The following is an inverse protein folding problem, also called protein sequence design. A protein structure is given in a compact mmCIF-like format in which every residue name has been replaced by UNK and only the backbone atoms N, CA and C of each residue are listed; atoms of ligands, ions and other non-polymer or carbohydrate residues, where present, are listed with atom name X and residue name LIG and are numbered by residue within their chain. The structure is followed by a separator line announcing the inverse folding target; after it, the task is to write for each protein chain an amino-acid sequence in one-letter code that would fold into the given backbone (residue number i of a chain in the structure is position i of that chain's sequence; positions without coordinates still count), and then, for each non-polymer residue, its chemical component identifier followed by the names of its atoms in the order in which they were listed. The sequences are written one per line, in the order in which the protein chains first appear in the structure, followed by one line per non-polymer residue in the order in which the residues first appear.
data_IF_191199428816
#
_entry.id   IF_191199428816
#
_cell.length_a   1.000
_cell.length_b   1.000
_cell.length_c   1.000
_cell.angle_alpha   90.00
_cell.angle_beta   90.00
_cell.angle_gamma   90.00
#
_symmetry.space_group_name_H-M   'P 1'
#
loop_
_entity.id
_entity.type
_entity.pdbx_description
1 polymer ?
#
# COMPACT_ATOMS: atom_id res chain seq x y z
N UNK A 1 -19.26 -11.48 5.48
CA UNK A 1 -19.16 -10.24 5.84
C UNK A 1 -19.65 -9.59 4.71
N UNK A 2 -20.41 -8.81 5.08
CA UNK A 2 -21.76 -7.98 4.12
C UNK A 2 -20.50 -6.44 4.13
N UNK A 3 -20.60 -5.88 2.47
CA UNK A 3 -20.08 -4.87 2.10
C UNK A 3 -20.10 -3.27 3.09
N UNK A 4 -21.26 -3.08 3.68
CA UNK A 4 -20.97 -1.98 4.98
C UNK A 4 -20.14 -2.75 6.07
N UNK A 5 -19.71 -3.97 6.31
CA UNK A 5 -18.65 -4.02 7.24
C UNK A 5 -17.33 -4.16 6.59
N UNK A 6 -17.53 -4.61 5.44
CA UNK A 6 -15.68 -4.91 4.85
C UNK A 6 -15.39 -3.27 4.65
N UNK A 7 -16.17 -2.42 4.25
CA UNK A 7 -16.06 -1.00 3.85
C UNK A 7 -16.21 -0.04 5.51
N UNK A 8 -16.82 -0.06 6.34
CA UNK A 8 -16.50 0.14 7.92
C UNK A 8 -14.94 0.35 8.01
N UNK A 9 -14.71 -1.58 8.07
CA UNK A 9 -13.17 -1.34 8.24
C UNK A 9 -12.55 -1.07 7.51
N UNK A 10 -12.05 -0.56 5.73
CA UNK A 10 -11.12 -0.27 5.25
C UNK A 10 -11.15 1.25 5.57
N UNK A 11 -12.22 1.57 5.90
CA UNK A 11 -12.09 2.97 5.81
C UNK A 11 -11.19 3.62 7.29
N UNK A 12 -11.40 2.29 8.53
CA UNK A 12 -10.83 2.42 9.86
C UNK A 12 -9.26 1.92 9.18
N UNK A 13 -9.12 1.25 9.03
CA UNK A 13 -7.70 1.10 8.14
C UNK A 13 -7.07 1.83 7.74
N UNK A 14 -7.33 2.67 6.72
CA UNK A 14 -7.05 3.79 5.79
C UNK A 14 -6.33 4.85 6.59
N UNK A 15 -7.90 5.28 7.57
CA UNK A 15 -7.76 6.19 8.78
C UNK A 15 -6.37 6.17 9.77
N UNK A 16 -5.92 4.72 10.42
CA UNK A 16 -5.07 4.41 10.89
C UNK A 16 -4.03 3.87 10.22
N UNK A 17 -3.30 4.02 8.95
CA UNK A 17 -2.31 3.64 8.21
C UNK A 17 -2.10 4.97 8.08
N UNK A 18 -1.62 6.32 8.16
CA UNK A 18 -0.94 7.60 7.32
C UNK A 18 0.54 6.98 6.89
N UNK A 19 0.65 6.01 7.29
CA UNK A 19 2.65 6.02 6.58
C UNK A 19 2.49 3.98 6.81
N UNK A 20 3.65 3.43 5.22
CA UNK A 20 3.85 2.59 5.76
C UNK A 20 4.09 1.22 7.19
N UNK A 21 4.61 1.81 7.86
CA UNK A 21 5.11 1.56 9.06
C UNK A 21 3.75 1.09 10.02
N UNK A 22 2.64 2.28 9.58
CA UNK A 22 1.28 2.17 10.13
C UNK A 22 0.28 1.23 9.83
N UNK A 23 0.44 0.99 8.57
CA UNK A 23 -0.14 0.16 7.84
C UNK A 23 0.22 -1.32 8.07
N UNK A 24 1.33 -1.63 8.28
CA UNK A 24 1.86 -2.79 8.93
C UNK A 24 1.80 -2.83 10.03
N UNK A 25 1.57 -2.11 10.98
CA UNK A 25 1.07 -2.29 12.67
C UNK A 25 -0.92 -2.52 12.11
N UNK A 26 -1.43 -1.65 11.83
CA UNK A 26 -2.75 -2.52 11.34
C UNK A 26 -3.20 -3.31 10.70
N UNK A 27 -2.13 -3.89 9.81
CA UNK A 27 -1.84 -5.27 9.23
C UNK A 27 -1.79 -6.33 10.48
N UNK A 28 -0.27 -6.25 11.21
CA UNK A 28 -0.35 -6.98 12.64
C UNK A 28 -1.27 -7.35 13.34
N UNK A 29 -2.04 -6.07 13.99
CA UNK A 29 -3.18 -6.12 14.96
C UNK A 29 -4.25 -7.12 14.48
N UNK A 30 -5.16 -6.84 13.07
CA UNK A 30 -6.20 -7.76 12.59
C UNK A 30 -5.48 -9.32 12.20
N UNK A 31 -4.11 -9.33 12.21
CA UNK A 31 -3.56 -10.98 11.90
C UNK A 31 -3.40 -11.98 13.28
N UNK A 32 -2.67 -10.89 13.87
CA UNK A 32 -3.03 -11.38 15.54
C UNK A 32 -4.20 -11.81 16.30
N UNK A 33 -5.04 -10.92 16.16
CA UNK A 33 -6.58 -10.96 16.52
C UNK A 33 -7.47 -12.55 16.29
N UNK A 34 -6.29 -12.64 14.75
CA UNK A 34 -7.49 -13.84 14.17
C UNK A 34 -6.01 -14.75 14.51
N UNK A 35 -5.29 -15.35 15.80
CA UNK A 35 -5.09 -16.09 16.13
C UNK A 35 -3.17 -16.59 14.84
N UNK A 36 -3.05 -15.19 14.12
CA UNK A 36 -1.84 -15.41 13.65
C UNK A 36 -0.32 -15.39 14.43
N UNK A 37 0.53 -16.00 14.58
CA UNK A 37 1.56 -15.44 15.29
C UNK A 37 2.68 -15.13 14.46
N UNK A 38 3.56 -14.05 15.48
CA UNK A 38 4.65 -13.73 14.68
C UNK A 38 5.70 -14.53 14.90
N UNK A 39 6.29 -14.92 13.26
CA UNK A 39 7.95 -15.13 13.15
C UNK A 39 8.87 -13.86 13.05
N UNK A 40 9.90 -13.96 14.31
CA UNK A 40 11.20 -13.69 14.06
C UNK A 40 12.10 -14.42 12.80
N UNK A 41 12.83 -13.05 12.28
CA UNK A 41 13.31 -13.48 11.02
C UNK A 41 14.45 -13.96 11.43
N UNK A 42 15.23 -13.84 12.44
CA UNK A 42 16.65 -14.37 12.91
C UNK A 42 16.65 -15.88 13.81
N UNK A 43 14.84 -16.28 13.63
CA UNK A 43 14.61 -17.44 14.45
C UNK A 43 14.50 -18.52 13.48
N UNK A 44 14.78 -19.78 14.31
CA UNK A 44 14.27 -20.89 13.39
C UNK A 44 12.68 -20.79 13.43
N UNK A 45 12.32 -21.41 11.81
CA UNK A 45 10.88 -21.96 12.19
C UNK A 45 10.30 -23.10 12.45
N UNK A 46 9.29 -23.76 12.69
CA UNK A 46 8.50 -24.82 13.11
C UNK A 46 7.00 -24.50 12.65
N UNK A 47 6.65 -24.85 11.27
CA UNK A 47 6.01 -24.52 10.91
C UNK A 47 4.62 -25.73 10.59
N UNK A 48 3.59 -25.66 11.36
CA UNK A 48 2.55 -26.71 11.81
C UNK A 48 1.86 -26.83 10.60
N UNK A 49 1.12 -27.70 10.20
CA UNK A 49 0.05 -27.91 8.93
C UNK A 49 -1.66 -27.13 9.87
N UNK A 50 -2.22 -26.24 8.91
CA UNK A 50 -3.16 -25.37 9.58
C UNK A 50 -2.96 -24.32 10.54
N UNK A 51 -1.35 -24.24 10.45
CA UNK A 51 -1.06 -22.59 11.07
C UNK A 51 -0.96 -21.73 10.54
N UNK A 52 -1.02 -20.70 11.13
CA UNK A 52 -1.19 -18.84 11.06
C UNK A 52 -0.09 -18.41 11.62
N UNK A 53 0.98 -17.97 10.59
CA UNK A 53 1.74 -17.18 10.59
C UNK A 53 2.21 -16.01 10.16
N UNK A 54 2.70 -14.79 10.61
CA UNK A 54 3.05 -13.74 9.79
C UNK A 54 4.78 -13.44 10.19
N UNK A 55 5.71 -12.43 9.02
CA UNK A 55 6.71 -12.11 9.42
C UNK A 55 6.36 -10.58 8.92
N UNK A 56 7.24 -9.69 9.49
CA UNK A 56 7.62 -8.55 9.48
C UNK A 56 8.75 -7.89 9.30
N UNK A 57 9.33 -7.35 8.10
CA UNK A 57 10.60 -6.66 7.73
C UNK A 57 10.62 -5.22 7.55
N UNK A 58 11.94 -4.23 8.19
CA UNK A 58 11.62 -2.88 8.12
C UNK A 58 10.58 -2.51 9.04
N UNK A 59 9.51 -3.37 9.85
CA UNK A 59 7.97 -2.39 10.39
C UNK A 59 7.22 -1.88 9.16
N UNK A 60 7.89 -1.67 7.77
CA UNK A 60 7.16 -1.41 6.30
C UNK A 60 6.46 -2.49 5.35
N UNK A 61 7.28 -3.93 5.33
CA UNK A 61 6.53 -4.96 4.42
C UNK A 61 6.05 -6.15 5.61
N UNK A 62 5.12 -6.97 5.00
CA UNK A 62 4.44 -8.07 5.85
C UNK A 62 4.49 -9.47 5.18
N UNK A 63 4.71 -10.43 5.54
CA UNK A 63 4.17 -11.88 4.86
C UNK A 63 3.29 -12.32 6.19
N UNK A 64 2.42 -12.82 5.27
CA UNK A 64 1.74 -13.75 6.47
C UNK A 64 1.04 -15.07 5.81
N UNK A 65 1.42 -16.07 6.18
CA UNK A 65 1.22 -17.05 5.55
C UNK A 65 0.30 -18.58 6.68
N UNK A 66 -0.87 -19.28 5.55
CA UNK A 66 -1.56 -20.13 5.90
C UNK A 66 -1.15 -21.07 5.80
N UNK A 67 -1.29 -22.62 5.86
CA UNK A 67 -0.60 -23.52 5.43
C UNK A 67 -2.16 -24.17 5.86
N UNK A 68 -1.96 -24.97 4.75
CA UNK A 68 -3.33 -25.82 4.54
C UNK A 68 -3.09 -27.46 4.74
N UNK A 69 -3.60 -28.23 4.63
CA UNK A 69 -3.28 -29.54 5.26
C UNK A 69 -2.54 -30.61 4.08
N UNK A 70 -2.67 -29.83 2.57
CA UNK A 70 -2.48 -30.54 1.73
C UNK A 70 -0.35 -29.64 1.57
N UNK A 71 0.66 -30.48 1.51
CA UNK A 71 1.80 -30.13 1.58
C UNK A 71 1.69 -28.93 0.02
N UNK A 72 2.82 -27.95 0.34
CA UNK A 72 3.05 -27.28 -0.96
C UNK A 72 3.54 -27.84 -2.17
N UNK A 73 4.23 -28.99 -2.22
CA UNK A 73 5.04 -30.02 -3.48
C UNK A 73 3.46 -30.64 -3.81
N UNK A 74 2.57 -30.58 -3.47
CA UNK A 74 1.70 -31.15 -4.24
C UNK A 74 -0.11 -30.33 -4.84
N UNK A 75 0.03 -29.77 -3.46
CA UNK A 75 -0.99 -28.26 -4.15
C UNK A 75 -0.88 -27.59 -4.78
N UNK A 76 0.62 -26.94 -4.27
CA UNK A 76 1.41 -25.40 -4.62
C UNK A 76 0.80 -24.08 -3.57
N UNK A 77 1.61 -23.28 -4.24
CA UNK A 77 0.79 -21.79 -3.00
C UNK A 77 -0.41 -21.05 -3.70
N UNK A 78 -1.00 -19.93 -3.09
CA UNK A 78 -1.99 -19.68 -3.24
C UNK A 78 -1.12 -18.07 -2.92
N UNK A 79 -0.36 -17.44 -3.55
CA UNK A 79 0.10 -16.03 -3.71
C UNK A 79 -0.67 -14.77 -3.64
N UNK A 80 -0.86 -14.11 -2.95
CA UNK A 80 -1.61 -12.48 -3.11
C UNK A 80 -0.15 -11.24 -2.65
N UNK A 81 -0.02 -10.57 -3.28
CA UNK A 81 1.12 -9.59 -3.83
C UNK A 81 0.55 -8.10 -3.88
N UNK A 82 0.84 -7.46 -2.77
CA UNK A 82 0.55 -6.07 -2.62
C UNK A 82 1.52 -4.97 -1.99
N UNK A 83 1.32 -3.69 -1.94
CA UNK A 83 2.05 -2.76 -1.25
C UNK A 83 1.80 -2.02 -0.66
N UNK A 84 2.22 -1.70 0.50
CA UNK A 84 2.17 -0.61 1.55
C UNK A 84 2.30 1.46 1.73
N UNK A 85 3.36 1.43 0.65
CA UNK A 85 3.60 2.30 0.43
C UNK A 85 2.43 3.77 -0.37
N UNK A 86 2.70 4.64 -0.73
CA UNK A 86 2.13 5.46 -1.69
C UNK A 86 2.76 6.52 -1.72
N UNK A 87 2.62 7.29 -2.97
CA UNK A 87 3.01 8.68 -3.14
C UNK A 87 2.89 9.45 -2.24
N UNK A 88 4.15 10.27 -1.25
CA UNK A 88 4.00 10.89 -0.21
C UNK A 88 4.95 12.71 -0.15
N UNK A 89 4.56 13.32 0.76
CA UNK A 89 5.81 14.35 1.14
C UNK A 89 6.61 13.77 2.11
N UNK A 90 7.92 13.27 2.55
CA UNK A 90 8.79 12.87 2.87
C UNK A 90 9.62 13.91 3.91
N UNK A 91 9.53 14.05 5.14
CA UNK A 91 10.66 15.24 5.75
C UNK A 91 11.89 14.97 5.44
N UNK A 92 12.70 15.89 5.48
CA UNK A 92 14.17 15.62 4.93
C UNK A 92 14.90 15.02 6.06
N UNK A 93 16.04 14.79 6.07
CA UNK A 93 16.91 14.69 7.48
C UNK A 93 17.51 15.66 8.28
N UNK A 94 17.66 16.87 7.26
CA UNK A 94 17.58 18.29 8.08
C UNK A 94 17.04 19.47 7.30
N UNK A 95 15.61 19.27 8.05
CA UNK A 95 14.24 19.71 7.25
C UNK A 95 13.98 20.91 7.61
N UNK A 96 14.45 22.03 8.96
CA UNK A 96 14.02 23.04 9.02
C UNK A 96 14.82 24.46 8.12
N UNK A 97 13.56 24.99 7.94
CA UNK A 97 13.78 26.49 7.23
C UNK A 97 13.25 27.56 7.70
N UNK A 98 14.35 28.54 8.53
CA UNK A 98 13.48 29.62 8.51
C UNK A 98 13.27 31.40 7.28
N UNK A 99 12.27 31.57 7.64
CA UNK A 99 12.21 32.47 6.12
C UNK A 99 11.25 33.29 6.62
N UNK A 100 11.21 34.88 6.19
CA UNK A 100 10.48 35.55 6.30
C UNK A 100 9.58 35.53 8.14
N UNK A 101 10.30 34.92 8.93
CA UNK A 101 9.67 34.77 9.90
C UNK A 101 8.99 33.55 10.27
N UNK A 102 8.67 32.75 9.88
CA UNK A 102 8.07 31.55 9.08
C UNK A 102 9.23 30.30 9.40
N UNK A 103 8.67 29.20 10.02
CA UNK A 103 9.65 27.71 10.31
C UNK A 103 8.61 27.10 9.05
N UNK A 104 9.54 26.46 8.13
CA UNK A 104 9.00 25.67 7.28
C UNK A 104 9.57 24.06 7.23
N UNK A 105 9.49 22.81 6.84
CA UNK A 105 10.16 21.85 6.54
C UNK A 105 9.90 21.50 5.51
N UNK A 106 11.58 21.27 5.25
CA UNK A 106 12.28 20.95 3.97
C UNK A 106 11.55 18.93 2.97
N UNK A 107 10.75 18.85 2.04
CA UNK A 107 10.28 18.02 1.98
C UNK A 107 10.96 16.67 0.49
N UNK A 108 11.10 15.61 0.73
CA UNK A 108 11.55 14.99 -0.93
C UNK A 108 10.14 14.12 -1.48
N UNK A 109 9.81 14.53 -2.55
CA UNK A 109 9.05 13.53 -3.40
C UNK A 109 9.11 12.58 -3.38
N UNK A 110 8.63 11.41 -2.61
CA UNK A 110 8.30 10.17 -2.76
C UNK A 110 7.48 9.42 -3.54
N UNK A 111 7.83 8.63 -4.72
CA UNK A 111 7.10 8.51 -5.70
C UNK A 111 6.52 9.69 -6.56
N UNK A 112 5.32 8.70 -7.35
CA UNK A 112 4.60 9.62 -8.84
C UNK A 112 3.45 10.61 -8.01
N UNK A 113 3.78 11.73 -7.17
CA UNK A 113 2.90 12.69 -6.45
C UNK A 113 2.48 13.46 -7.56
N UNK A 114 1.00 13.77 -7.46
CA UNK A 114 0.52 14.62 -8.17
C UNK A 114 0.64 15.72 -7.01
N UNK A 115 1.35 16.67 -7.22
CA UNK A 115 2.09 17.77 -6.40
C UNK A 115 0.61 18.66 -6.07
N UNK A 116 -0.29 19.09 -7.09
CA UNK A 116 -1.37 20.14 -7.09
C UNK A 116 -2.48 19.96 -5.89
N UNK A 117 -2.96 18.69 -5.77
CA UNK A 117 -3.46 18.63 -4.94
C UNK A 117 -3.34 18.66 -3.04
N UNK A 118 -1.25 18.52 -3.12
CA UNK A 118 -1.60 19.20 -1.85
C UNK A 118 -1.06 19.98 -1.30
N UNK A 119 -1.57 21.04 -2.33
CA UNK A 119 -1.82 22.81 -1.76
C UNK A 119 -2.56 22.68 -1.01
N UNK A 120 -2.91 23.97 0.32
CA UNK A 120 -3.94 24.38 0.85
C UNK A 120 -4.68 23.36 1.47
N UNK A 121 -3.38 22.15 1.84
CA UNK A 121 -4.47 21.13 2.79
C UNK A 121 -4.28 20.81 4.06
N UNK A 122 -4.54 20.50 5.01
CA UNK A 122 -4.23 20.72 6.61
C UNK A 122 -3.65 19.32 6.84
N UNK A 123 -2.36 18.90 7.02
CA UNK A 123 -1.26 18.25 6.67
C UNK A 123 -1.01 17.79 8.33
N UNK A 124 -1.05 16.70 8.42
CA UNK A 124 -0.25 15.51 9.99
C UNK A 124 1.12 15.34 9.42
N UNK A 125 1.96 14.83 10.34
CA UNK A 125 3.03 14.38 10.32
C UNK A 125 3.20 12.73 11.23
N UNK A 126 3.41 12.00 10.72
CA UNK A 126 3.34 10.58 10.82
C UNK A 126 4.60 9.45 10.57
N UNK A 127 4.91 8.78 11.35
CA UNK A 127 5.93 7.48 10.83
C UNK A 127 6.86 6.98 11.79
N UNK A 128 8.14 6.69 11.91
CA UNK A 128 8.88 5.97 12.92
C UNK A 128 10.19 7.05 13.08
N UNK A 129 10.32 6.78 14.50
CA UNK A 129 11.63 7.24 15.33
C UNK A 129 12.57 6.66 15.63
N UNK A 130 13.65 6.18 15.45
CA UNK A 130 14.51 5.74 16.01
C UNK A 130 15.46 7.36 17.15
N UNK A 131 15.41 5.88 18.33
CA UNK A 131 15.97 6.93 19.80
C UNK A 131 16.69 6.33 20.37
N UNK A 132 17.96 6.53 21.25
CA UNK A 132 18.23 6.37 22.61
C UNK A 132 17.27 6.30 23.85
N UNK A 133 17.19 5.21 24.09
CA UNK A 133 16.75 5.10 25.32
C UNK A 133 17.72 5.14 26.62
N UNK A 134 16.75 5.92 27.73
CA UNK A 134 18.16 6.41 29.01
C UNK A 134 19.47 5.14 29.55
N UNK A 135 18.19 4.16 29.23
CA UNK A 135 19.48 2.80 29.70
C UNK A 135 20.69 2.70 28.49
N UNK A 136 20.45 3.31 27.47
CA UNK A 136 21.43 3.33 26.33
C UNK A 136 21.17 2.62 25.22
N UNK A 137 19.46 2.16 25.20
CA UNK A 137 19.09 1.12 24.25
C UNK A 137 18.72 2.03 23.15
N UNK A 138 18.87 1.40 22.14
CA UNK A 138 18.07 1.92 20.41
C UNK A 138 17.25 1.00 20.12
N UNK A 139 15.99 2.10 20.14
CA UNK A 139 14.59 1.07 20.03
C UNK A 139 14.29 2.30 19.06
N UNK A 140 13.23 1.64 17.92
CA UNK A 140 12.33 2.47 17.14
C UNK A 140 11.13 2.34 17.47
N UNK A 141 10.55 3.61 17.56
CA UNK A 141 8.91 4.03 17.96
C UNK A 141 8.36 4.51 16.64
N UNK A 142 7.17 4.51 16.73
CA UNK A 142 6.14 5.18 15.56
C UNK A 142 5.75 6.06 16.22
N UNK A 143 5.17 7.08 15.83
CA UNK A 143 4.40 8.52 16.07
C UNK A 143 3.38 9.29 15.04
N UNK A 144 2.62 9.68 15.57
CA UNK A 144 1.44 10.24 14.41
C UNK A 144 0.75 11.38 15.18
N UNK A 145 1.35 12.49 14.83
CA UNK A 145 0.65 13.97 15.23
C UNK A 145 -0.83 13.98 15.45
N UNK A 146 -1.94 12.99 14.71
CA UNK A 146 -3.22 13.27 14.58
C UNK A 146 -3.74 14.73 14.96
N UNK A 147 -2.87 15.49 14.54
CA UNK A 147 -3.99 16.64 14.49
C UNK A 147 -2.97 17.70 13.07
N UNK A 148 -3.64 18.57 12.23
CA UNK A 148 -2.97 19.51 11.70
C UNK A 148 -2.26 20.40 11.97
N UNK A 149 -0.98 20.27 11.65
CA UNK A 149 0.62 20.68 12.02
C UNK A 149 1.34 21.26 10.87
N UNK A 150 0.61 20.79 9.88
CA UNK A 150 1.53 21.77 8.51
C UNK A 150 0.73 22.01 7.37
N UNK A 151 0.91 22.59 6.58
CA UNK A 151 0.48 23.12 5.03
C UNK A 151 1.35 23.64 4.09
N UNK A 152 0.62 23.60 2.86
CA UNK A 152 1.48 24.09 2.13
C UNK A 152 0.83 24.86 1.17
N UNK A 153 0.90 26.65 1.65
CA UNK A 153 0.09 27.36 0.85
C UNK A 153 0.37 27.22 -0.72
N UNK A 154 -0.69 28.07 -1.39
CA UNK A 154 -1.22 28.24 -2.87
C UNK A 154 -0.65 30.06 -2.99
N UNK A 155 0.07 30.37 -3.39
CA UNK A 155 0.44 31.18 -4.19
C UNK A 155 -0.56 32.32 -4.29
N UNK A 156 -1.26 33.35 -3.84
CA UNK A 156 -2.72 34.57 -4.14
C UNK A 156 -2.64 34.25 -5.77
N UNK A 157 -3.56 34.29 -6.41
CA UNK A 157 -4.07 34.25 -7.85
C UNK A 157 -3.44 36.12 -8.71
N UNK A 158 -3.46 37.12 -7.58
CA UNK A 158 -3.75 38.11 -7.27
C UNK A 158 -2.09 38.42 -7.97
N UNK A 159 -0.73 37.75 -7.30
CA UNK A 159 0.30 37.50 -7.91
C UNK A 159 0.64 37.07 -8.58
N UNK A 160 -0.22 35.70 -9.50
CA UNK A 160 0.43 34.97 -10.36
C UNK A 160 -0.88 35.05 -11.21
N UNK A 161 -1.29 35.86 -12.21
CA UNK A 161 -2.40 35.77 -13.49
C UNK A 161 -2.35 34.74 -14.10
N UNK A 162 -1.44 34.19 -14.28
CA UNK A 162 -1.03 32.87 -15.61
C UNK A 162 -1.30 31.17 -14.75
N UNK A 163 -1.52 31.29 -12.95
CA UNK A 163 -1.50 30.54 -12.87
C UNK A 163 -2.44 28.86 -13.58
N UNK A 164 -3.11 29.48 -13.94
CA UNK A 164 -4.09 28.48 -15.11
C UNK A 164 -3.16 27.84 -16.63
N UNK A 165 -2.27 28.74 -17.16
CA UNK A 165 -1.52 28.29 -18.39
C UNK A 165 -0.72 27.93 -18.14
N UNK A 166 -0.78 26.70 -18.31
CA UNK A 166 0.65 26.12 -18.40
C UNK A 166 1.59 25.97 -16.97
N UNK A 167 1.14 25.82 -16.05
CA UNK A 167 1.90 26.09 -14.60
C UNK A 167 2.38 24.58 -14.67
N UNK A 168 3.80 24.70 -14.03
CA UNK A 168 4.90 23.81 -13.43
C UNK A 168 4.76 24.03 -12.44
N UNK A 169 4.88 23.13 -11.28
CA UNK A 169 5.17 23.19 -9.78
C UNK A 169 6.69 22.60 -9.56
N UNK A 170 7.56 23.67 -9.28
CA UNK A 170 8.67 23.72 -8.65
C UNK A 170 9.18 22.81 -7.46
N UNK A 171 9.21 21.30 -7.28
CA UNK A 171 9.00 20.43 -5.78
C UNK A 171 9.99 20.79 -5.28
N UNK A 172 11.42 21.64 -5.16
CA UNK A 172 12.29 22.16 -4.14
C UNK A 172 11.79 23.43 -3.92
N UNK A 173 10.89 24.14 -4.48
CA UNK A 173 10.89 25.63 -3.91
C UNK A 173 9.35 25.76 -3.44
N UNK A 174 8.43 25.16 -3.83
CA UNK A 174 7.14 25.58 -3.86
C UNK A 174 6.25 24.24 -2.63
N UNK A 175 7.04 22.84 -2.75
CA UNK A 175 6.30 22.29 -2.01
C UNK A 175 7.10 22.20 -0.95
N UNK A 176 6.95 23.23 0.15
CA UNK A 176 8.05 23.33 1.29
C UNK A 176 7.12 23.24 2.35
N UNK A 177 6.69 22.48 3.55
CA UNK A 177 5.52 22.69 4.90
C UNK A 177 5.98 23.90 5.45
N UNK A 178 4.66 24.32 5.41
CA UNK A 178 4.77 25.63 6.58
C UNK A 178 4.10 25.20 8.12
N UNK A 179 5.10 25.42 8.93
CA UNK A 179 4.82 24.49 10.48
C UNK A 179 4.67 25.84 11.12
N UNK A 180 4.89 27.09 11.40
CA UNK A 180 4.32 27.77 12.45
C UNK A 180 4.87 29.07 12.02
N UNK A 181 4.89 30.53 12.20
CA UNK A 181 4.84 31.51 12.42
C UNK A 181 5.76 32.33 14.09
N UNK A 182 6.71 33.34 13.35
CA UNK A 182 7.23 33.97 14.48
C UNK A 182 8.41 33.65 14.73
N UNK A 183 9.37 34.42 15.77
CA UNK A 183 10.75 34.14 15.67
C UNK A 183 10.87 32.84 17.43
N UNK A 184 10.05 32.78 17.88
CA UNK A 184 9.51 31.92 19.40
C UNK A 184 10.05 30.26 18.94
N UNK A 185 10.02 29.72 17.78
CA UNK A 185 10.67 28.24 17.99
C UNK A 185 11.65 28.31 17.25
N UNK A 186 12.78 28.11 18.59
CA UNK A 186 14.09 27.39 18.01
C UNK A 186 14.15 25.85 18.11
N UNK A 187 13.11 24.82 18.67
CA UNK A 187 13.50 23.59 18.33
C UNK A 187 13.88 23.28 17.30
N UNK A 188 15.14 22.33 16.83
CA UNK A 188 14.93 21.50 16.13
C UNK A 188 13.60 20.50 15.46
N UNK A 189 13.05 20.00 14.59
CA UNK A 189 12.91 18.73 13.71
C UNK A 189 12.86 17.68 15.12
N UNK A 190 13.73 17.20 15.34
CA UNK A 190 14.34 16.43 15.91
C UNK A 190 13.32 16.69 17.69
N UNK A 191 13.39 17.70 18.20
CA UNK A 191 13.18 18.17 18.95
C UNK A 191 11.69 18.05 19.42
N UNK A 192 10.90 18.34 18.43
CA UNK A 192 9.32 18.45 17.97
C UNK A 192 9.26 17.15 17.93
N UNK A 193 10.14 16.34 17.36
CA UNK A 193 9.54 14.55 17.71
C UNK A 193 9.62 13.95 18.54
N UNK A 194 10.75 14.61 20.24
CA UNK A 194 11.06 14.10 20.91
C UNK A 194 10.46 14.22 21.71
N UNK A 195 9.59 15.74 22.00
CA UNK A 195 7.96 16.27 22.25
C UNK A 195 6.97 15.51 22.04
N UNK A 196 6.54 14.83 20.66
CA UNK A 196 5.59 14.20 20.30
C UNK A 196 5.81 13.24 20.84
N UNK A 197 6.93 12.28 20.55
CA UNK A 197 7.03 10.81 21.10
C UNK A 197 6.80 10.74 23.12
N UNK A 198 7.07 12.00 23.66
CA UNK A 198 7.19 12.07 24.81
C UNK A 198 5.60 12.17 25.64
N UNK A 199 4.19 12.88 24.27
CA UNK A 199 3.37 12.87 24.76
C UNK A 199 2.91 11.39 24.63
N UNK A 200 3.09 10.46 23.63
CA UNK A 200 2.30 9.34 23.23
C UNK A 200 2.74 8.56 23.34
N UNK A 201 3.96 8.14 24.33
CA UNK A 201 4.88 7.28 25.16
C UNK A 201 5.02 7.80 26.38
N UNK A 202 4.39 8.06 27.24
CA UNK A 202 4.76 8.92 28.45
C UNK A 202 5.97 7.65 29.21
N UNK A 203 5.21 6.91 29.09
CA UNK A 203 6.38 5.62 29.81
C UNK A 203 7.23 5.01 29.68
N UNK A 204 7.66 5.43 28.53
CA UNK A 204 8.91 4.83 28.02
C UNK A 204 10.11 6.31 27.66
N UNK A 205 11.03 6.19 28.45
CA UNK A 205 12.06 6.67 29.00
C UNK A 205 13.25 6.78 28.02
N UNK A 206 12.85 7.94 27.22
CA UNK A 206 13.27 8.83 25.76
C UNK A 206 14.68 9.34 26.03
N UNK A 207 15.82 9.16 26.03
CA UNK A 207 16.52 10.33 26.31
C UNK A 207 16.90 11.06 24.89
N UNK A 208 17.06 10.67 23.83
CA UNK A 208 17.39 11.68 22.24
C UNK A 208 16.66 10.84 20.99
N UNK A 209 15.85 11.46 20.11
CA UNK A 209 15.66 11.34 19.12
C UNK A 209 16.80 11.02 18.01
N UNK A 210 17.28 10.20 17.31
CA UNK A 210 18.65 9.58 16.73
C UNK A 210 18.41 9.60 15.43
N UNK A 211 17.62 9.13 14.80
CA UNK A 211 16.97 9.41 13.72
C UNK A 211 15.44 9.03 12.87
N UNK A 212 15.21 9.55 12.10
CA UNK A 212 13.80 9.21 11.46
C UNK A 212 13.64 9.07 10.53
N UNK A 213 11.95 8.53 10.07
CA UNK A 213 11.38 8.30 8.37
C UNK A 213 9.98 8.67 8.97
N UNK A 214 9.57 10.38 8.47
CA UNK A 214 8.15 10.96 8.80
C UNK A 214 7.34 11.32 7.40
N UNK A 215 6.36 11.16 7.51
CA UNK A 215 5.44 11.38 6.35
C UNK A 215 5.08 12.58 6.64
N UNK A 216 4.59 13.23 5.35
CA UNK A 216 2.85 14.23 5.58
C UNK A 216 2.07 13.72 4.92
N UNK A 217 0.69 13.66 5.49
CA UNK A 217 -0.21 12.95 5.42
C UNK A 217 -1.06 14.15 5.21
N UNK A 218 -3.00 13.96 4.76
CA UNK A 218 -3.97 14.81 4.89
C UNK A 218 -4.98 14.27 6.12
N UNK A 219 -5.43 15.17 7.01
CA UNK A 219 -6.27 14.83 8.27
C UNK A 219 -7.74 14.41 7.71
N UNK A 220 -7.70 15.03 6.53
CA UNK A 220 -9.56 14.81 6.09
C UNK A 220 -9.66 13.42 6.26
N UNK A 221 -10.43 12.68 7.23
CA UNK A 221 -10.70 11.31 6.99
C UNK A 221 -11.15 10.97 5.61
N UNK A 222 -10.95 9.41 5.27
CA UNK A 222 -11.37 9.04 4.18
C UNK A 222 -13.20 8.74 4.72
N UNK A 223 -13.88 8.87 3.79
CA UNK A 223 -15.45 8.98 3.55
C UNK A 223 -16.11 8.10 2.32
N UNK A 224 -17.15 7.63 2.55
CA UNK A 224 -18.35 7.81 1.63
C UNK A 224 -18.51 8.83 1.06
N UNK A 225 -18.89 9.26 0.17
CA UNK A 225 -19.35 10.31 -0.92
C UNK A 225 -20.28 10.09 -2.12
N UNK A 226 -20.60 11.03 -2.72
CA UNK A 226 -21.76 10.87 -3.81
C UNK A 226 -23.36 11.20 -3.34
N UNK A 227 -24.03 11.41 -4.90
CA UNK A 227 -25.74 11.70 -4.00
C UNK A 227 -26.34 10.25 -3.22
N UNK A 228 -25.90 9.53 -4.46
CA UNK A 228 -26.17 7.75 -3.67
C UNK A 228 -24.88 7.03 -2.74
N UNK A 229 -24.47 7.74 -1.83
CA UNK A 229 -22.88 6.85 -1.39
C UNK A 229 -22.11 5.93 -2.32
N UNK A 230 -22.18 6.32 -3.53
CA UNK A 230 -21.70 5.66 -5.24
C UNK A 230 -20.27 5.39 -4.59
N UNK A 231 -19.34 6.33 -4.07
CA UNK A 231 -17.98 6.28 -3.93
C UNK A 231 -17.58 6.40 -2.40
N UNK A 232 -16.05 5.68 -2.14
CA UNK A 232 -15.15 6.13 -1.27
C UNK A 232 -14.06 7.12 -1.80
N UNK A 233 -14.17 8.08 -1.03
CA UNK A 233 -12.76 9.37 -1.17
C UNK A 233 -12.04 9.24 0.10
N UNK A 234 -10.59 8.75 -0.04
CA UNK A 234 -9.72 8.57 0.81
C UNK A 234 -7.88 8.68 0.57
N UNK A 235 -7.36 9.07 0.97
CA UNK A 235 -5.90 9.03 0.92
C UNK A 235 -5.21 7.53 0.85
N UNK A 236 -3.98 6.98 -0.05
CA UNK A 236 -3.58 5.79 0.00
C UNK A 236 -4.50 4.67 -0.75
N UNK A 237 -6.08 4.68 -1.08
CA UNK A 237 -6.42 3.94 -1.75
C UNK A 237 -5.36 3.10 -2.75
N UNK A 238 -4.58 4.01 -3.09
CA UNK A 238 -3.60 2.93 -3.57
C UNK A 238 -2.37 2.83 -2.45
N UNK A 239 -2.11 2.01 -2.25
CA UNK A 239 -2.78 0.43 -2.48
C UNK A 239 -3.18 -0.02 -1.11
N UNK A 240 -3.47 0.51 -0.56
CA UNK A 240 -3.74 0.01 0.97
C UNK A 240 -5.31 -0.58 1.39
N UNK A 241 -5.83 -0.07 -0.37
CA UNK A 241 -7.40 -1.12 -0.06
C UNK A 241 -7.35 -2.22 -0.76
N UNK A 242 -6.15 -2.64 -1.40
CA UNK A 242 -5.77 -3.92 -1.93
C UNK A 242 -4.93 -4.99 -0.95
N UNK A 243 -3.99 -4.22 0.38
CA UNK A 243 -3.72 -4.41 1.16
C UNK A 243 -4.35 -5.20 2.36
N UNK A 244 -5.87 -4.43 2.39
CA UNK A 244 -6.82 -4.22 2.88
C UNK A 244 -7.28 -5.76 2.74
N UNK A 245 -8.12 -6.12 1.56
CA UNK A 245 -8.69 -6.88 1.43
C UNK A 245 -8.11 -8.39 1.21
N UNK A 246 -6.45 -8.16 0.62
CA UNK A 246 -5.82 -9.14 0.90
C UNK A 246 -5.60 -9.98 2.77
N UNK A 247 -5.41 -8.79 3.34
CA UNK A 247 -5.24 -9.65 4.86
C UNK A 247 -6.89 -9.74 5.10
N UNK A 248 -7.66 -9.52 4.84
CA UNK A 248 -9.17 -9.80 4.89
C UNK A 248 -9.81 -11.19 4.49
N UNK A 249 -8.92 -11.51 3.08
CA UNK A 249 -8.80 -12.83 2.56
C UNK A 249 -7.84 -13.86 3.02
N UNK A 250 -7.09 -13.47 3.40
CA UNK A 250 -6.64 -14.84 4.05
C UNK A 250 -6.62 -14.97 5.72
N UNK A 251 -7.03 -14.34 6.60
CA UNK A 251 -7.77 -14.36 7.70
C UNK A 251 -9.15 -15.08 7.05
N UNK A 252 -10.11 -14.72 6.40
CA UNK A 252 -11.09 -15.21 6.40
C UNK A 252 -11.44 -16.78 5.16
N UNK A 253 -10.37 -16.97 4.52
CA UNK A 253 -10.15 -18.58 3.95
C UNK A 253 -10.69 -19.71 4.46
N UNK A 254 -11.12 -20.87 4.01
CA UNK A 254 -10.85 -21.73 4.44
C UNK A 254 -9.61 -22.70 5.07
N UNK A 255 -8.57 -22.41 4.51
CA UNK A 255 -7.76 -22.58 4.92
C UNK A 255 -7.39 -24.22 4.74
N UNK A 256 -8.35 -24.58 3.48
CA UNK A 256 -7.90 -25.85 2.48
C UNK A 256 -6.46 -26.21 1.93
N UNK A 257 -6.14 -25.09 1.21
CA UNK A 257 -4.75 -24.30 0.49
C UNK A 257 -3.99 -24.13 1.30
N UNK A 258 -2.60 -23.86 0.99
CA UNK A 258 -1.68 -23.44 1.37
C UNK A 258 -1.47 -21.82 0.49
N UNK A 259 -1.85 -20.52 1.37
CA UNK A 259 -1.54 -19.66 1.03
C UNK A 259 -0.88 -18.34 1.92
N UNK A 260 -0.17 -17.06 0.63
CA UNK A 260 0.90 -16.47 1.20
C UNK A 260 -0.15 -15.35 0.70
N UNK A 261 0.15 -13.75 1.62
CA UNK A 261 0.01 -12.74 1.38
C UNK A 261 1.47 -12.42 1.47
N UNK A 262 2.01 -10.85 0.20
CA UNK A 262 3.00 -10.18 0.77
C UNK A 262 2.07 -8.84 0.64
N UNK A 263 2.98 -7.48 1.72
CA UNK A 263 2.48 -5.92 1.58
C UNK A 263 3.81 -6.17 1.24
N UNK A 264 4.57 -5.59 0.43
CA UNK A 264 5.74 -4.92 -0.19
C UNK A 264 5.64 -3.42 0.10
N UNK A 265 7.09 -3.01 0.20
CA UNK A 265 7.23 -1.49 0.73
C UNK A 265 7.91 -1.17 -0.69
N UNK A 266 8.14 0.30 -0.80
CA UNK A 266 9.04 0.88 -1.85
C UNK A 266 8.46 0.60 -3.18
N UNK A 267 6.92 0.25 -3.26
CA UNK A 267 6.63 0.04 -4.72
C UNK A 267 6.66 1.12 -5.34
N UNK A 268 6.20 2.25 -5.44
CA UNK A 268 6.13 3.81 -5.63
C UNK A 268 7.28 4.17 -6.49
N UNK A 269 8.78 3.53 -6.15
CA UNK A 269 10.35 3.84 -6.05
C UNK A 269 10.73 3.04 -7.00
N UNK A 270 10.01 1.83 -7.41
CA UNK A 270 10.94 1.05 -7.87
C UNK A 270 10.59 -0.29 -7.58
N UNK A 271 10.43 -1.14 -6.45
CA UNK A 271 10.74 -1.90 -5.32
C UNK A 271 12.06 -2.91 -5.09
N UNK A 272 13.20 -1.92 -5.52
CA UNK A 272 14.39 -2.08 -5.26
C UNK A 272 15.00 -1.97 -3.95
N UNK A 273 14.51 -2.72 -3.11
CA UNK A 273 15.07 -2.37 -1.34
C UNK A 273 15.17 -4.12 -0.85
N UNK A 274 15.54 -3.89 0.12
CA UNK A 274 15.67 -5.00 1.32
C UNK A 274 14.11 -5.93 1.88
N UNK A 275 13.42 -4.96 1.35
CA UNK A 275 11.89 -4.70 2.28
C UNK A 275 10.85 -4.71 0.81
N UNK A 276 11.16 -3.88 -0.63
CA UNK A 276 10.30 -4.03 -1.43
C UNK A 276 10.13 -5.64 -2.33
N UNK A 277 9.40 -5.58 -3.69
CA UNK A 277 9.31 -6.36 -4.31
C UNK A 277 10.14 -7.19 -4.99
N UNK A 278 11.52 -6.26 -5.41
CA UNK A 278 12.97 -6.77 -6.01
C UNK A 278 13.53 -7.42 -4.79
N UNK A 279 13.37 -7.08 -3.77
CA UNK A 279 14.19 -7.89 -2.28
C UNK A 279 13.96 -9.19 -2.20
N UNK A 280 15.07 -9.68 -1.51
CA UNK A 280 14.97 -10.71 -0.88
C UNK A 280 13.54 -11.28 -0.12
N UNK A 281 13.28 -10.64 0.77
CA UNK A 281 11.97 -10.68 1.70
C UNK A 281 11.11 -11.83 1.32
N UNK A 282 10.15 -11.99 -0.28
CA UNK A 282 9.09 -12.82 -0.19
C UNK A 282 9.74 -14.04 -0.42
N UNK A 283 11.16 -13.97 -1.39
CA UNK A 283 12.14 -15.27 -1.77
C UNK A 283 12.48 -16.23 -0.32
N UNK A 284 13.04 -14.95 0.18
CA UNK A 284 13.79 -15.86 1.42
C UNK A 284 12.68 -16.59 2.55
N UNK A 285 11.46 -15.99 2.39
CA UNK A 285 10.55 -16.56 3.36
C UNK A 285 9.64 -17.91 2.92
N UNK A 286 9.44 -17.69 1.27
CA UNK A 286 9.27 -18.82 0.56
C UNK A 286 10.15 -19.97 0.58
N UNK A 287 11.74 -20.12 0.63
CA UNK A 287 12.54 -21.00 0.16
C UNK A 287 12.44 -21.80 2.11
N UNK A 288 12.08 -20.92 3.20
CA UNK A 288 11.88 -21.53 4.36
C UNK A 288 10.88 -22.46 4.77
N UNK A 289 9.37 -21.44 3.80
CA UNK A 289 8.28 -22.23 3.75
C UNK A 289 8.27 -23.66 3.22
N UNK A 290 9.32 -23.67 2.08
CA UNK A 290 9.94 -25.14 1.40
C UNK A 290 10.70 -25.95 1.58
N UNK A 291 11.49 -25.28 2.88
CA UNK A 291 12.41 -25.85 2.89
C UNK A 291 14.03 -25.66 2.84
N UNK A 292 13.41 -25.74 1.01
CA UNK A 292 14.73 -25.74 -0.12
C UNK A 292 14.48 -24.83 -0.87
N UNK A 293 15.70 -24.66 -1.82
CA UNK A 293 15.25 -23.78 -3.02
C UNK A 293 15.00 -25.06 -4.86
N UNK A 294 15.46 -26.17 -4.20
CA UNK A 294 14.71 -27.22 -5.13
C UNK A 294 13.18 -27.03 -5.38
N UNK A 295 12.75 -27.65 -3.88
CA UNK A 295 11.43 -28.02 -3.59
C UNK A 295 10.72 -26.62 -3.98
N UNK A 296 11.47 -25.29 -3.57
CA UNK A 296 10.72 -24.08 -3.82
C UNK A 296 10.07 -23.67 -5.37
N UNK A 297 11.30 -23.93 -6.12
CA UNK A 297 11.24 -24.11 -7.78
C UNK A 297 10.15 -25.17 -8.02
N UNK A 298 9.60 -26.70 -7.69
CA UNK A 298 8.71 -27.47 -8.19
C UNK A 298 7.39 -26.61 -7.36
N UNK A 299 7.58 -26.26 -6.89
CA UNK A 299 6.28 -25.73 -5.68
C UNK A 299 5.93 -24.34 -6.49
N UNK A 300 6.55 -23.52 -7.07
CA UNK A 300 6.29 -22.45 -7.86
C UNK A 300 5.41 -22.37 -9.42
N UNK A 301 5.68 -23.79 -9.98
CA UNK A 301 5.16 -24.15 -11.17
C UNK A 301 3.90 -24.89 -10.62
N UNK A 302 3.27 -25.23 -9.74
CA UNK A 302 1.38 -25.35 -9.14
C UNK A 302 1.09 -24.32 -8.40
N UNK A 303 2.06 -22.92 -8.19
CA UNK A 303 1.29 -21.60 -7.64
C UNK A 303 1.15 -20.94 -8.51
N UNK A 304 0.12 -19.89 -8.16
CA UNK A 304 0.14 -18.54 -8.78
C UNK A 304 -0.15 -17.47 -7.75
N UNK A 305 0.15 -16.55 -8.44
CA UNK A 305 0.37 -15.22 -7.57
C UNK A 305 -0.78 -14.28 -8.44
N UNK A 306 -1.69 -13.90 -7.30
CA UNK A 306 -2.22 -12.31 -7.31
C UNK A 306 -1.69 -11.17 -7.42
N UNK A 307 -0.91 -10.31 -8.03
CA UNK A 307 -0.36 -9.19 -7.93
C UNK A 307 -1.62 -8.03 -8.18
N UNK A 308 -2.08 -7.67 -6.63
CA UNK A 308 -3.05 -6.82 -6.90
C UNK A 308 -2.66 -5.35 -5.83
N UNK A 309 -3.41 -4.78 -7.19
CA UNK A 309 -2.51 -3.13 -7.27
C UNK A 309 -3.82 -2.81 -8.51
N UNK A 310 -4.14 -1.09 -7.57
CA UNK A 310 -5.53 -0.27 -8.41
C UNK A 310 -5.10 -0.29 -9.49
N UNK A 311 -6.72 -0.53 -10.37
CA UNK A 311 -6.72 0.25 -11.70
C UNK A 311 -7.06 1.69 -12.18
N UNK A 312 -6.77 2.15 -13.83
CA UNK A 312 -7.37 2.75 -14.15
C UNK A 312 -8.81 3.09 -14.78
N UNK A 313 -9.96 3.93 -13.39
CA UNK A 313 -11.16 3.85 -14.45
C UNK A 313 -11.01 4.90 -14.97
N UNK A 314 -11.89 4.34 -16.14
CA UNK A 314 -11.91 5.80 -17.63
C UNK A 314 -12.67 7.26 -16.40
N UNK A 315 -12.37 7.71 -16.91
CA UNK A 315 -12.30 9.25 -16.10
C UNK A 315 -13.21 10.19 -16.75
N UNK A 316 -14.54 10.63 -16.85
CA UNK A 316 -15.97 11.09 -17.53
C UNK A 316 -14.76 11.94 -17.93
N UNK A 317 -14.03 13.55 -18.10
CA UNK A 317 -13.83 14.85 -18.09
C UNK A 317 -12.52 14.00 -19.26
N UNK A 318 -11.72 12.90 -19.34
CA UNK A 318 -11.35 12.65 -19.94
C UNK A 318 -10.51 11.15 -20.48
N UNK A 319 -11.84 10.91 -21.27
CA UNK A 319 -12.14 9.58 -22.31
C UNK A 319 -11.02 9.24 -22.98
N UNK A 320 -10.84 10.40 -23.76
CA UNK A 320 -9.76 10.20 -24.56
C UNK A 320 -8.48 9.26 -24.24
N UNK A 321 -7.87 9.61 -22.72
CA UNK A 321 -6.99 8.76 -22.45
C UNK A 321 -6.79 7.53 -22.00
N UNK A 322 -8.32 6.59 -22.30
CA UNK A 322 -8.29 5.26 -22.47
C UNK A 322 -8.81 4.64 -23.52
N UNK A 323 -8.18 3.42 -24.04
CA UNK A 323 -8.46 2.86 -25.56
C UNK A 323 -10.12 2.44 -25.41
N UNK A 324 -11.14 2.93 -26.11
CA UNK A 324 -12.42 2.81 -26.35
C UNK A 324 -12.96 1.16 -25.90
N UNK A 325 -11.90 0.30 -25.99
CA UNK A 325 -12.75 -0.92 -25.85
C UNK A 325 -12.16 -1.41 -24.59
N UNK A 326 -11.16 -0.36 -23.70
CA UNK A 326 -10.85 -1.12 -22.55
C UNK A 326 -11.50 -0.24 -21.72
N UNK A 327 -12.08 -0.08 -20.85
CA UNK A 327 -12.63 1.63 -20.13
C UNK A 327 -13.56 0.88 -18.58
N UNK A 328 -12.56 0.32 -18.17
CA UNK A 328 -13.16 0.40 -16.61
C UNK A 328 -14.12 1.33 -15.96
N UNK A 329 -15.70 0.93 -15.32
CA UNK A 329 -15.96 1.87 -14.59
C UNK A 329 -16.17 1.30 -13.29
N UNK A 330 -16.15 2.61 -12.57
CA UNK A 330 -16.39 2.31 -11.13
C UNK A 330 -17.72 1.43 -11.02
N UNK A 331 -17.35 0.81 -9.67
CA UNK A 331 -18.54 -0.14 -9.06
C UNK A 331 -18.85 -1.18 -10.21
N UNK A 332 -17.85 -1.45 -11.24
CA UNK A 332 -17.84 -2.51 -11.89
C UNK A 332 -17.37 -3.78 -11.69
N UNK A 333 -16.68 -4.31 -10.63
CA UNK A 333 -15.83 -5.04 -10.17
C UNK A 333 -14.73 -5.32 -10.37
N UNK A 334 -13.67 -6.35 -10.05
CA UNK A 334 -12.25 -6.29 -9.72
C UNK A 334 -11.81 -6.07 -12.09
N UNK A 335 -10.44 -5.76 -11.88
CA UNK A 335 -9.86 -5.17 -13.26
C UNK A 335 -8.74 -6.29 -13.61
N UNK A 336 -8.97 -7.01 -14.61
CA UNK A 336 -7.63 -7.41 -14.88
C UNK A 336 -6.74 -6.97 -16.04
N UNK A 337 -5.20 -6.75 -15.55
CA UNK A 337 -4.76 -5.31 -16.10
C UNK A 337 -3.68 -6.20 -17.13
N UNK A 338 -3.54 -5.93 -18.45
CA UNK A 338 -2.92 -6.36 -19.73
C UNK A 338 -2.05 -5.23 -20.40
N UNK A 339 -0.93 -5.66 -20.76
CA UNK A 339 0.31 -5.28 -21.16
C UNK A 339 1.31 -5.76 -21.73
N UNK A 340 1.38 -6.09 -23.30
CA UNK A 340 1.80 -6.49 -24.08
C UNK A 340 3.48 -6.78 -23.69
N UNK A 341 4.17 -5.66 -23.32
CA UNK A 341 5.70 -4.80 -22.63
C UNK A 341 5.69 -5.93 -21.51
N UNK A 342 4.89 -6.25 -21.08
CA UNK A 342 5.45 -7.11 -19.71
C UNK A 342 4.97 -5.72 -18.66
N UNK A 343 4.48 -4.89 -18.45
CA UNK A 343 4.52 -3.71 -17.58
C UNK A 343 3.24 -4.43 -16.44
N UNK A 344 2.40 -5.42 -16.42
CA UNK A 344 1.52 -6.45 -16.13
C UNK A 344 2.16 -7.78 -16.29
N UNK A 345 2.17 -8.84 -15.67
CA UNK A 345 2.45 -10.03 -15.75
C UNK A 345 1.47 -10.84 -16.07
N UNK A 346 0.41 -10.72 -16.42
CA UNK A 346 -1.32 -11.23 -16.80
C UNK A 346 -0.51 -11.79 -18.62
N UNK A 347 -1.39 -13.01 -18.59
CA UNK A 347 -1.29 -13.46 -19.67
C UNK A 347 -2.57 -14.74 -20.29
N UNK A 348 -2.74 -15.21 -21.13
CA UNK A 348 -3.85 -15.84 -21.63
C UNK A 348 -4.35 -16.91 -20.62
N UNK A 349 -3.64 -17.77 -20.25
CA UNK A 349 -3.87 -18.44 -18.97
C UNK A 349 -3.74 -18.03 -17.49
N UNK A 350 -3.24 -17.28 -16.96
CA UNK A 350 -3.32 -16.43 -15.63
C UNK A 350 -4.99 -15.82 -15.50
N UNK A 351 -4.89 -15.09 -16.94
CA UNK A 351 -6.05 -14.17 -16.80
C UNK A 351 -8.06 -15.41 -16.97
N UNK A 352 -7.36 -16.32 -17.97
CA UNK A 352 -8.37 -17.45 -17.79
C UNK A 352 -8.96 -18.08 -16.70
N UNK A 353 -8.15 -18.32 -15.73
CA UNK A 353 -7.94 -18.45 -14.44
C UNK A 353 -8.83 -17.33 -13.63
N UNK A 354 -8.20 -16.28 -13.18
CA UNK A 354 -8.83 -15.76 -12.85
C UNK A 354 -10.71 -15.08 -13.22
N UNK A 355 -10.45 -15.01 -14.42
CA UNK A 355 -12.10 -14.99 -14.84
C UNK A 355 -12.82 -16.05 -14.80
N UNK A 356 -12.65 -17.25 -14.61
CA UNK A 356 -13.20 -18.48 -13.87
C UNK A 356 -13.59 -18.49 -13.28
N UNK A 357 -12.40 -17.83 -12.17
CA UNK A 357 -13.10 -17.88 -10.76
C UNK A 357 -14.19 -16.87 -10.39
N UNK A 358 -14.08 -15.93 -10.97
CA UNK A 358 -15.10 -14.80 -10.86
C UNK A 358 -16.80 -15.31 -11.37
N UNK A 359 -16.10 -16.07 -12.56
CA UNK A 359 -17.39 -16.43 -13.15
C UNK A 359 -18.40 -17.21 -12.06
N UNK A 360 -17.47 -17.96 -11.71
CA UNK A 360 -17.77 -19.57 -10.78
C UNK A 360 -18.52 -18.49 -9.31
N UNK A 361 -17.84 -17.31 -9.09
CA UNK A 361 -18.60 -16.73 -7.49
C UNK A 361 -19.37 -15.15 -8.07
N UNK A 362 -20.02 -15.44 -9.40
CA UNK A 362 -20.84 -14.30 -9.40
C UNK A 362 -20.30 -12.99 -9.57
N UNK A 363 -19.25 -12.56 -9.78
CA UNK A 363 -18.15 -11.61 -9.83
C UNK A 363 -17.73 -10.87 -10.80
N UNK A 364 -18.46 -9.54 -11.17
CA UNK A 364 -18.21 -8.67 -12.18
C UNK A 364 -16.91 -8.57 -12.43
N UNK A 365 -16.61 -9.32 -14.14
CA UNK A 365 -14.70 -8.91 -14.04
C UNK A 365 -14.83 -7.53 -15.40
N UNK A 366 -13.87 -7.11 -15.12
CA UNK A 366 -13.73 -5.86 -16.19
C UNK A 366 -11.76 -6.13 -16.66
N UNK A 367 -11.97 -5.08 -17.94
CA UNK A 367 -10.20 -6.00 -18.63
C UNK A 367 -9.73 -4.45 -18.72
N UNK A 368 -8.41 -3.45 -18.57
CA UNK A 368 -7.76 -2.64 -18.99
C UNK A 368 -6.69 -3.07 -20.18
N UNK A 369 -6.42 -2.63 -21.13
CA UNK A 369 -5.07 -2.26 -21.81
C UNK A 369 -4.83 -0.98 -22.17
N UNK A 370 -3.84 -0.47 -21.93
CA UNK A 370 -3.60 0.81 -22.27
C UNK A 370 -3.23 1.15 -24.03
N UNK A 371 -3.54 2.18 -24.12
CA UNK A 371 -3.58 2.70 -25.78
C UNK A 371 -2.39 2.43 -25.89
N UNK A 372 -2.13 2.43 -27.20
CA UNK A 372 -1.12 1.72 -27.98
C UNK A 372 0.11 2.95 -28.31
N UNK A 373 -0.59 4.27 -27.74
CA UNK A 373 0.79 5.16 -27.73
C UNK A 373 0.87 6.14 -26.60
N UNK A 374 0.44 5.22 -25.71
CA UNK A 374 0.43 5.46 -24.30
C UNK A 374 1.62 4.37 -23.13
N UNK A 375 2.61 5.06 -22.66
CA UNK A 375 3.39 4.53 -21.75
C UNK A 375 2.27 3.92 -20.49
N UNK A 376 2.57 2.87 -19.63
CA UNK A 376 1.98 2.20 -18.93
C UNK A 376 2.98 2.08 -17.19
N UNK A 377 2.26 2.47 -16.36
CA UNK A 377 3.42 2.35 -15.27
C UNK A 377 3.24 0.57 -15.01
N UNK A 378 4.60 0.37 -14.49
CA UNK A 378 4.34 -1.10 -13.94
C UNK A 378 4.15 -1.26 -12.73
N UNK A 379 4.01 -2.76 -12.15
CA UNK A 379 3.97 -3.22 -10.78
C UNK A 379 4.94 -3.91 -10.53
N UNK A 380 4.58 -4.88 -8.81
CA UNK A 380 4.87 -5.75 -8.55
C UNK A 380 5.19 -7.04 -9.13
N UNK A 381 4.02 -7.07 -10.02
CA UNK A 381 3.51 -8.65 -10.80
C UNK A 381 4.71 -9.12 -11.54
N UNK A 382 5.15 -8.05 -12.81
CA UNK A 382 6.43 -8.77 -13.76
C UNK A 382 7.75 -8.93 -12.45
N UNK A 383 7.65 -8.00 -11.94
CA UNK A 383 9.09 -8.57 -10.69
C UNK A 383 9.09 -9.54 -9.86
N UNK A 384 7.56 -9.77 -9.58
CA UNK A 384 7.93 -10.87 -8.63
C UNK A 384 7.46 -12.46 -9.69
N UNK A 385 6.98 -12.21 -10.92
CA UNK A 385 7.18 -13.52 -11.15
C UNK A 385 8.56 -13.42 -11.94
N UNK A 386 9.13 -12.87 -12.67
CA UNK A 386 10.65 -12.74 -12.93
C UNK A 386 11.32 -13.20 -11.08
N UNK A 387 11.45 -12.71 -10.50
CA UNK A 387 12.51 -13.17 -9.49
C UNK A 387 11.89 -14.62 -9.01
N UNK A 388 10.39 -15.06 -8.97
CA UNK A 388 10.26 -16.25 -8.26
C UNK A 388 9.65 -17.49 -9.34
N UNK A 389 9.55 -17.49 -10.60
CA UNK A 389 9.19 -17.68 -11.92
C UNK A 389 8.02 -18.46 -11.33
N UNK A 390 6.63 -17.75 -10.93
CA UNK A 390 5.73 -17.78 -10.64
C UNK A 390 4.69 -17.46 -11.66
N UNK A 391 3.60 -18.42 -12.20
CA UNK A 391 2.36 -17.47 -12.63
C UNK A 391 1.72 -16.62 -12.44
N UNK A 392 1.82 -15.48 -13.14
CA UNK A 392 0.68 -14.31 -12.28
C UNK A 392 -0.04 -13.47 -13.14
N UNK A 393 -1.11 -12.82 -12.53
CA UNK A 393 -2.36 -12.04 -13.11
C UNK A 393 -1.82 -10.80 -12.53
N UNK A 394 -1.64 -9.96 -13.19
CA UNK A 394 -2.18 -8.27 -12.51
C UNK A 394 -3.56 -8.15 -12.46
N UNK A 395 -4.11 -7.69 -10.80
CA UNK A 395 -5.34 -7.19 -11.29
C UNK A 395 -5.76 -6.00 -10.09
N UNK A 396 -6.85 -5.38 -10.09
CA UNK A 396 -7.02 -3.88 -9.33
C UNK A 396 -8.57 -3.61 -9.22
N UNK A 397 -9.03 -3.02 -7.94
CA UNK A 397 -9.83 -2.11 -8.26
C UNK A 397 -10.03 -0.58 -8.91
N UNK A 398 -10.76 -0.51 -9.64
CA UNK A 398 -11.23 0.69 -10.66
C UNK A 398 -10.86 1.65 -9.51
N UNK A 399 -10.21 3.05 -9.77
CA UNK A 399 -9.77 4.26 -9.53
C UNK A 399 -9.88 5.20 -9.97
N UNK A 400 -10.42 6.40 -9.53
CA UNK A 400 -9.63 7.88 -10.09
C UNK A 400 -9.24 8.60 -9.25
N UNK A 401 -8.00 9.38 -9.99
CA UNK A 401 -6.97 10.38 -9.07
C UNK A 401 -6.01 9.61 -8.27
N UNK A 402 -5.19 8.48 -8.91
CA UNK A 402 -4.68 7.58 -8.43
C UNK A 402 -3.16 9.03 -8.31
N UNK A 403 -2.31 8.21 -7.44
CA UNK A 403 -1.60 9.05 -6.19
C UNK A 403 -1.54 10.70 -6.20
N UNK A 404 -2.85 10.81 -5.85
CA UNK A 404 -3.48 12.19 -5.20
C UNK A 404 -3.16 11.96 -3.82
N UNK A 405 -3.07 12.82 -3.18
CA UNK A 405 -3.57 12.90 -1.60
C UNK A 405 -4.94 12.59 -1.13
N UNK A 406 -5.77 12.76 -2.18
CA UNK A 406 -7.26 12.00 -1.98
C UNK A 406 -7.39 11.32 -2.90
N UNK A 407 -7.56 10.52 -3.37
CA UNK A 407 -8.25 8.95 -4.20
C UNK A 407 -9.89 8.99 -4.48
N UNK A 408 -10.07 8.70 -5.45
CA UNK A 408 -11.60 8.26 -5.64
C UNK A 408 -11.69 6.46 -6.57
N UNK A 409 -12.50 5.57 -5.40
CA UNK A 409 -13.02 4.43 -6.02
C UNK A 409 -14.12 4.22 -6.14
N UNK A 410 -15.17 3.30 -6.43
CA UNK A 410 -16.62 2.89 -6.40
C UNK A 410 -16.74 2.55 -4.85
N UNK A 411 -18.11 2.23 -4.32
CA UNK A 411 -18.38 1.54 -3.12
C UNK A 411 -18.21 0.16 -3.13
N UNK A 412 -18.38 -0.36 -4.26
CA UNK A 412 -18.52 -2.26 -4.24
C UNK A 412 -17.61 -2.55 -4.83
N UNK A 413 -16.48 -1.65 -5.34
CA UNK A 413 -15.12 -2.48 -5.70
C UNK A 413 -14.37 -2.81 -4.60
N UNK A 414 -13.83 -2.62 -3.53
CA UNK A 414 -13.16 -3.05 -2.60
C UNK A 414 -13.97 -4.77 -1.74
N UNK A 415 -15.19 -4.38 -1.65
CA UNK A 415 -15.84 -5.81 -1.32
C UNK A 415 -16.10 -6.86 -2.43
N UNK A 416 -15.74 -6.34 -4.12
CA UNK A 416 -15.89 -7.24 -4.87
C UNK A 416 -14.78 -8.08 -5.07
N UNK A 417 -13.54 -7.11 -5.09
CA UNK A 417 -12.18 -7.27 -5.00
C UNK A 417 -11.76 -8.59 -3.71
N UNK A 418 -12.11 -8.44 -2.78
CA UNK A 418 -12.46 -8.59 -1.76
C UNK A 418 -12.30 -10.73 -2.02
N UNK A 419 -13.91 -10.53 -2.01
CA UNK A 419 -14.50 -11.79 -2.45
C UNK A 419 -14.00 -12.51 -3.68
N UNK A 420 -13.15 -11.64 -4.87
CA UNK A 420 -12.68 -12.85 -5.60
C UNK A 420 -11.06 -13.50 -4.94
N UNK A 421 -10.50 -12.66 -3.91
CA UNK A 421 -9.43 -13.27 -3.26
C UNK A 421 -9.73 -13.90 -2.25
N UNK A 422 -10.36 -13.92 -1.81
CA UNK A 422 -11.03 -14.80 -1.05
C UNK A 422 -11.30 -16.46 -1.43
N UNK A 423 -12.21 -15.99 -2.73
CA UNK A 423 -12.58 -16.76 -3.10
C UNK A 423 -10.91 -18.03 -4.46
N UNK A 424 -10.26 -16.94 -4.85
CA UNK A 424 -8.87 -17.74 -5.05
C UNK A 424 -8.25 -18.58 -3.78
N UNK A 425 -8.03 -17.93 -3.06
CA UNK A 425 -7.74 -18.84 -1.89
C UNK A 425 -8.01 -19.97 -1.38
N UNK A 426 -9.30 -19.95 -1.39
CA UNK A 426 -10.44 -21.31 -1.44
C UNK A 426 -10.18 -22.53 -2.70
N UNK A 427 -9.38 -22.01 -3.31
CA UNK A 427 -9.67 -22.72 -4.69
C UNK A 427 -8.70 -23.68 -4.86
N UNK A 428 -9.15 -24.87 -4.73
CA UNK A 428 -8.32 -26.15 -4.30
C UNK A 428 -7.64 -26.78 -5.20
N UNK A 429 -7.85 -26.37 -7.10
CA UNK A 429 -6.69 -26.80 -7.59
C UNK A 429 -6.92 -25.73 -8.82
N UNK A 430 -5.94 -24.63 -9.15
CA UNK A 430 -5.49 -23.81 -10.10
C UNK A 430 -5.81 -24.28 -11.70
N UNK A 431 -5.61 -25.55 -12.12
CA UNK A 431 -5.47 -26.16 -13.21
C UNK A 431 -6.55 -27.15 -13.24
N UNK A 432 -7.60 -27.48 -13.95
CA UNK A 432 -8.68 -28.56 -13.93
C UNK A 432 -7.80 -29.59 -14.51
#
# INVERSE_FOLDING_TARGET
MNESEFNNGLLEFLADSPTPFHAVKQLKQLLTAQGFEQLAEDSSWSLKPGGRYFVVRNGSSIVAIRTGPVHPTDGGLRLIGTHTDSPCLKIKPAPEISRQGFLQLSVEIYGGVLLSPWFDRDLSLAGRVTCRMENGEINSLLTDFRRPVATVPSLAIHLNRDVHKNRTINPQKEVVLLVSSGDGDSRSFRQLLLDQIQHEHANIPVAEVLDYEINCYDVQPPAVIGLNDDFIAASRLDNLLSCYAACRSIIDASGETTAVMVCNDHEEVGSLSASGAQGPFLRSTLERLCGNSETMNRVMDLSMLLSVDNAHAVHPNYEDKHDPQHRPCLNGGPVIKYNANQRYATNSESAALFRNLCQTLDIPVQQIAMRSDMACGSTIGPITAAELGVATVDIGSPQLAMHSVRELTGRNDPTLLYRALKGFLDQPSLWC
#
